data_IF_772658028029
#
_entry.id   IF_772658028029
#
_cell.length_a   1.000
_cell.length_b   1.000
_cell.length_c   1.000
_cell.angle_alpha   90.00
_cell.angle_beta   90.00
_cell.angle_gamma   90.00
#
_symmetry.space_group_name_H-M   'P 1'
#
loop_
_entity.id
_entity.type
_entity.pdbx_description
1 polymer ?
#
# COMPACT_ATOMS: atom_id res chain seq x y z
N UNK A 1 2.71 -10.37 -20.46
CA UNK A 1 3.66 -9.02 -20.02
C UNK A 1 4.89 -9.39 -19.63
N UNK A 2 6.09 -9.17 -19.70
CA UNK A 2 7.69 -9.60 -19.67
C UNK A 2 7.86 -9.35 -17.67
N UNK A 3 8.74 -9.67 -17.71
CA UNK A 3 9.46 -9.54 -16.57
C UNK A 3 10.04 -7.68 -15.94
N UNK A 4 10.43 -7.77 -17.66
CA UNK A 4 11.01 -6.21 -17.56
C UNK A 4 10.13 -5.07 -17.60
N UNK A 5 8.77 -5.68 -18.40
CA UNK A 5 7.70 -4.47 -18.38
C UNK A 5 7.39 -4.19 -16.69
N UNK A 6 7.11 -5.38 -16.05
CA UNK A 6 6.68 -5.26 -14.57
C UNK A 6 7.56 -4.75 -13.64
N UNK A 7 9.31 -4.64 -13.81
CA UNK A 7 10.11 -4.10 -13.42
C UNK A 7 10.23 -2.62 -13.77
N UNK A 8 10.29 -2.78 -14.67
CA UNK A 8 10.39 -0.97 -14.89
C UNK A 8 9.19 -0.35 -14.77
N UNK A 9 7.43 -0.34 -14.41
CA UNK A 9 6.42 0.04 -13.94
C UNK A 9 6.56 -0.19 -12.60
N UNK A 10 7.09 -0.75 -11.67
CA UNK A 10 7.19 -0.86 -10.55
C UNK A 10 7.81 0.07 -10.06
N UNK A 11 8.90 0.39 -10.62
CA UNK A 11 10.33 1.37 -10.33
C UNK A 11 10.10 2.48 -10.86
N UNK A 12 9.14 2.71 -11.67
CA UNK A 12 8.63 3.64 -12.09
C UNK A 12 7.50 4.96 -11.35
N UNK A 13 6.96 3.85 -10.48
CA UNK A 13 5.59 3.64 -9.51
C UNK A 13 6.52 4.09 -7.89
N UNK A 14 7.60 3.41 -7.70
CA UNK A 14 8.43 3.94 -7.24
C UNK A 14 9.18 5.45 -7.08
N UNK A 15 9.46 5.98 -8.38
CA UNK A 15 9.96 7.25 -8.72
C UNK A 15 8.88 8.17 -9.05
N UNK A 16 7.63 7.90 -8.19
CA UNK A 16 6.03 8.67 -8.65
C UNK A 16 6.29 8.89 -10.24
N UNK A 17 6.71 8.68 -11.17
CA UNK A 17 6.18 8.92 -12.10
C UNK A 17 4.22 9.09 -12.70
N UNK A 18 3.63 10.13 -13.15
CA UNK A 18 2.54 10.16 -13.17
C UNK A 18 2.07 9.02 -14.41
N UNK A 19 2.72 9.10 -15.09
CA UNK A 19 2.20 8.40 -16.50
C UNK A 19 1.98 6.90 -16.35
N UNK A 20 2.64 6.11 -15.49
CA UNK A 20 2.68 5.01 -14.96
C UNK A 20 0.94 4.50 -13.88
N UNK A 21 0.30 5.15 -13.79
CA UNK A 21 -0.88 5.28 -12.30
C UNK A 21 -2.14 5.32 -13.85
N UNK A 22 -1.95 5.70 -15.05
CA UNK A 22 -2.36 6.10 -16.02
C UNK A 22 -2.13 4.76 -16.78
N UNK A 23 -1.47 3.82 -16.94
CA UNK A 23 -1.41 3.18 -17.85
C UNK A 23 -1.54 1.63 -17.50
N UNK A 24 -1.10 1.52 -15.65
CA UNK A 24 -1.91 0.33 -14.72
C UNK A 24 -3.05 0.70 -14.54
N UNK A 25 -3.93 2.10 -14.43
CA UNK A 25 -5.29 1.97 -14.21
C UNK A 25 -6.02 1.27 -15.72
N UNK A 26 -5.09 1.04 -16.57
CA UNK A 26 -6.23 0.74 -18.22
C UNK A 26 -5.14 -0.72 -18.22
N UNK A 27 -4.99 -1.38 -17.82
CA UNK A 27 -4.47 -2.28 -18.38
C UNK A 27 -4.18 -3.35 -17.03
N UNK A 28 -5.46 -4.57 -17.55
CA UNK A 28 -5.92 -5.18 -16.36
C UNK A 28 -5.53 -6.48 -16.32
N UNK A 29 -4.57 -7.01 -17.26
CA UNK A 29 -3.74 -8.09 -17.23
C UNK A 29 -2.42 -7.76 -15.61
N UNK A 30 -2.13 -5.92 -15.55
CA UNK A 30 -1.62 -6.13 -14.22
C UNK A 30 -2.01 -5.66 -13.22
N UNK A 31 -3.31 -6.42 -12.89
CA UNK A 31 -3.87 -6.66 -11.79
C UNK A 31 -3.47 -7.43 -10.48
N UNK A 32 -3.08 -8.83 -10.66
CA UNK A 32 -2.41 -9.64 -9.86
C UNK A 32 -0.93 -9.24 -9.73
N UNK A 33 -0.23 -8.78 -10.59
CA UNK A 33 1.11 -8.21 -10.43
C UNK A 33 1.12 -6.79 -9.37
N UNK A 34 0.22 -6.31 -9.25
CA UNK A 34 -0.13 -4.95 -7.94
C UNK A 34 -0.57 -5.86 -6.73
N UNK A 35 -1.63 -6.46 -6.61
CA UNK A 35 -2.57 -7.05 -5.52
C UNK A 35 -0.94 -8.07 -4.70
N UNK A 36 -0.09 -8.48 -5.60
CA UNK A 36 0.99 -9.58 -5.54
C UNK A 36 2.25 -8.11 -4.70
N UNK A 37 2.58 -7.12 -5.07
CA UNK A 37 3.54 -6.55 -4.62
C UNK A 37 3.06 -5.78 -3.34
N UNK A 38 1.77 -5.49 -3.30
CA UNK A 38 0.74 -5.25 -2.12
C UNK A 38 1.04 -5.84 -1.78
N UNK A 39 1.11 -7.10 -1.16
CA UNK A 39 1.09 -8.70 -0.58
C UNK A 39 2.50 -8.66 -0.08
N UNK A 40 3.08 -8.90 -0.40
CA UNK A 40 4.73 -8.54 -0.48
C UNK A 40 5.09 -8.11 0.46
N UNK A 41 4.67 -6.44 0.38
CA UNK A 41 5.11 -5.20 0.77
C UNK A 41 4.44 -5.79 2.51
N UNK A 42 3.26 -5.85 2.59
CA UNK A 42 2.40 -6.11 3.74
C UNK A 42 3.23 -7.40 4.20
N UNK A 43 3.91 -8.40 3.62
CA UNK A 43 4.26 -9.79 4.35
C UNK A 43 5.79 -9.11 5.11
N UNK A 44 6.34 -8.32 4.09
CA UNK A 44 8.23 -7.87 4.56
C UNK A 44 7.68 -6.68 5.73
N UNK A 45 7.08 -6.08 6.29
CA UNK A 45 6.42 -5.45 7.24
C UNK A 45 5.88 -6.15 7.99
N UNK A 46 5.11 -7.22 8.31
CA UNK A 46 5.00 -7.96 9.37
C UNK A 46 6.01 -8.91 9.67
N UNK A 47 6.99 -9.43 8.55
CA UNK A 47 8.23 -10.06 9.12
C UNK A 47 9.00 -8.84 10.10
N UNK A 48 8.78 -7.48 10.11
CA UNK A 48 9.71 -6.44 10.45
C UNK A 48 9.22 -6.48 11.98
N UNK A 49 7.75 -6.56 11.86
CA UNK A 49 7.17 -5.65 13.31
C UNK A 49 7.39 -7.17 14.47
N UNK A 50 7.68 -8.76 14.00
CA UNK A 50 8.08 -9.50 14.50
C UNK A 50 9.93 -9.73 14.99
N UNK A 51 10.48 -9.41 13.92
CA UNK A 51 11.83 -9.03 14.63
C UNK A 51 11.91 -7.98 15.63
N UNK A 52 11.65 -6.82 15.44
CA UNK A 52 10.91 -6.24 16.12
C UNK A 52 10.38 -6.94 18.25
N UNK A 53 9.75 -7.30 17.74
CA UNK A 53 9.26 -7.87 18.98
C UNK A 53 10.34 -9.19 19.95
N UNK A 54 11.10 -9.34 18.83
CA UNK A 54 11.92 -10.80 19.31
C UNK A 54 13.48 -9.71 19.66
N UNK A 55 13.85 -8.65 18.99
CA UNK A 55 14.63 -8.31 19.44
C UNK A 55 15.07 -6.44 19.84
N UNK A 56 13.99 -6.33 20.23
CA UNK A 56 13.90 -5.00 20.72
C UNK A 56 12.84 -4.52 22.05
N UNK A 57 12.10 -5.51 22.07
CA UNK A 57 11.34 -5.67 23.16
C UNK A 57 11.63 -6.63 24.55
N UNK A 58 12.19 -6.15 24.94
CA UNK A 58 12.66 -6.95 26.90
C UNK A 58 11.71 -8.08 27.21
N UNK A 59 12.00 -8.99 27.83
CA UNK A 59 11.14 -10.44 27.79
C UNK A 59 9.88 -10.45 27.88
N UNK A 60 9.18 -9.76 27.03
CA UNK A 60 7.28 -10.23 26.93
C UNK A 60 7.60 -11.74 26.04
N UNK A 61 6.64 -12.57 26.60
CA UNK A 61 6.38 -13.63 25.77
C UNK A 61 6.46 -13.08 23.87
N UNK A 62 6.95 -13.42 23.61
CA UNK A 62 7.57 -13.08 22.34
C UNK A 62 6.20 -13.03 21.40
N UNK A 63 5.65 -12.11 20.65
CA UNK A 63 4.52 -12.62 19.70
C UNK A 63 4.95 -13.57 18.74
N UNK A 64 4.12 -14.53 18.68
CA UNK A 64 4.36 -15.67 18.12
C UNK A 64 4.18 -15.67 16.75
N UNK A 65 5.25 -15.95 15.85
CA UNK A 65 5.49 -15.88 14.13
C UNK A 65 4.32 -16.26 13.43
N UNK A 66 3.39 -17.03 13.99
CA UNK A 66 2.30 -17.30 13.24
C UNK A 66 1.25 -16.20 13.56
N UNK A 67 1.36 -15.89 15.15
CA UNK A 67 0.49 -14.68 15.25
C UNK A 67 0.62 -13.36 14.53
N UNK A 68 1.86 -12.88 14.44
CA UNK A 68 2.59 -11.57 14.02
C UNK A 68 2.40 -11.64 12.38
N UNK A 69 3.36 -12.65 11.85
CA UNK A 69 3.15 -12.54 10.62
C UNK A 69 2.66 -13.09 9.90
N UNK A 70 1.60 -14.12 10.07
CA UNK A 70 0.29 -14.95 9.32
C UNK A 70 -0.80 -14.51 9.54
N UNK A 71 -1.23 -14.40 10.38
CA UNK A 71 -2.62 -13.90 11.03
C UNK A 71 -2.61 -12.19 10.87
N UNK A 72 -1.56 -11.56 11.67
CA UNK A 72 -1.19 -9.79 10.83
C UNK A 72 -1.32 -9.50 9.60
N UNK A 73 -0.79 -10.58 8.46
CA UNK A 73 -0.80 -10.23 7.22
C UNK A 73 -1.86 -10.49 6.73
N UNK A 74 -2.57 -11.30 6.93
CA UNK A 74 -4.23 -11.68 6.54
C UNK A 74 -4.85 -10.36 7.28
N UNK A 75 -4.88 -10.22 8.66
CA UNK A 75 -5.61 -8.59 9.08
C UNK A 75 -5.16 -7.54 8.38
N UNK A 76 -3.86 -7.17 7.88
CA UNK A 76 -3.48 -6.19 7.68
C UNK A 76 -4.30 -6.03 6.07
N UNK A 77 -4.19 -7.22 5.68
CA UNK A 77 -5.03 -7.19 3.52
C UNK A 77 -6.36 -7.00 4.21
N UNK A 78 -7.32 -7.66 5.12
CA UNK A 78 -8.30 -7.41 4.86
C UNK A 78 -8.57 -5.73 5.96
N UNK A 79 -8.24 -5.83 6.20
CA UNK A 79 -8.09 -4.23 6.68
C UNK A 79 -7.82 -2.90 5.55
N UNK A 80 -6.89 -3.06 4.89
CA UNK A 80 -6.39 -2.79 3.50
C UNK A 80 -7.95 -2.71 2.36
N UNK A 81 -8.23 -3.88 2.05
CA UNK A 81 -9.56 -4.10 1.49
C UNK A 81 -10.44 -3.24 1.54
N UNK A 82 -11.28 -3.22 2.96
CA UNK A 82 -11.85 -2.39 3.64
C UNK A 82 -11.51 -1.21 3.46
N UNK A 83 -10.29 -0.69 3.05
CA UNK A 83 -9.92 0.90 3.23
C UNK A 83 -9.95 1.36 1.55
N UNK A 84 -9.75 0.42 0.60
CA UNK A 84 -10.11 0.61 -0.56
C UNK A 84 -11.11 0.67 -0.65
N UNK A 85 -11.98 -0.34 -0.36
CA UNK A 85 -13.57 0.08 -0.65
C UNK A 85 -14.07 1.28 0.43
N UNK A 86 -13.91 1.81 1.12
CA UNK A 86 -14.09 3.01 1.63
C UNK A 86 -13.92 4.27 0.55
N UNK A 87 -12.56 4.39 -0.09
CA UNK A 87 -11.90 4.87 -1.03
C UNK A 87 -13.14 5.20 -1.97
N UNK A 88 -12.92 3.54 -2.72
CA UNK A 88 -13.87 3.58 -4.10
C UNK A 88 -15.12 4.63 -3.47
N UNK A 89 -15.83 4.24 -2.61
CA UNK A 89 -17.21 4.56 -2.21
C UNK A 89 -17.12 5.67 -2.15
N UNK A 90 -16.07 6.66 -1.38
CA UNK A 90 -16.26 8.27 -0.89
C UNK A 90 -16.06 8.67 -2.60
N UNK A 91 -15.19 8.21 -3.34
CA UNK A 91 -14.81 8.76 -4.64
C UNK A 91 -15.91 8.95 -5.39
N UNK A 92 -16.42 7.63 -5.28
CA UNK A 92 -17.97 7.02 -6.45
C UNK A 92 -19.23 7.41 -6.12
N UNK A 93 -19.27 7.92 -4.88
CA UNK A 93 -20.89 7.61 -4.62
C UNK A 93 -20.84 9.34 -3.70
N UNK A 94 -19.54 9.69 -3.07
CA UNK A 94 -19.60 11.33 -2.09
C UNK A 94 -19.26 12.45 -3.33
N UNK A 95 -18.48 11.90 -4.10
CA UNK A 95 -17.81 13.04 -4.79
C UNK A 95 -18.26 12.69 -6.65
N UNK A 96 -18.90 11.36 -6.71
CA UNK A 96 -19.60 11.56 -7.86
C UNK A 96 -18.77 10.84 -9.19
N UNK A 97 -17.25 10.61 -8.92
CA UNK A 97 -16.55 10.36 -10.14
C UNK A 97 -16.31 9.22 -10.62
N UNK A 98 -16.42 9.26 -11.85
CA UNK A 98 -16.44 7.71 -12.70
C UNK A 98 -15.15 7.20 -12.26
N UNK A 99 -15.05 6.04 -11.72
CA UNK A 99 -14.43 5.46 -10.71
C UNK A 99 -14.90 3.87 -11.11
N UNK A 100 -13.90 2.90 -11.93
CA UNK A 100 -14.13 1.74 -11.84
C UNK A 100 -13.46 1.04 -10.79
N UNK A 101 -14.08 -0.04 -10.31
CA UNK A 101 -13.37 -0.63 -8.72
C UNK A 101 -12.53 -1.67 -9.18
N UNK A 102 -12.09 -2.43 -10.01
CA UNK A 102 -11.02 -3.18 -10.50
C UNK A 102 -9.71 -2.22 -10.68
N UNK A 103 -9.94 -1.11 -11.26
CA UNK A 103 -8.75 -0.11 -11.96
C UNK A 103 -8.35 0.42 -10.51
N UNK A 104 -9.35 0.95 -9.64
CA UNK A 104 -9.06 1.27 -8.41
C UNK A 104 -8.07 0.69 -7.78
N UNK A 105 -8.53 -0.75 -7.34
CA UNK A 105 -7.95 -1.73 -6.52
C UNK A 105 -6.44 -1.96 -7.16
N UNK A 106 -6.19 -2.35 -8.27
CA UNK A 106 -5.09 -2.09 -8.74
C UNK A 106 -3.92 -0.96 -8.55
N UNK A 107 -4.66 0.54 -9.14
CA UNK A 107 -3.87 1.75 -8.77
C UNK A 107 -3.00 1.59 -7.28
N UNK A 108 -4.73 1.75 -6.31
CA UNK A 108 -4.02 1.66 -4.73
C UNK A 108 -3.48 0.34 -4.29
N UNK A 109 -3.25 -0.62 -4.38
CA UNK A 109 -2.72 -2.04 -4.38
C UNK A 109 -0.72 -1.50 -4.75
N UNK A 110 -0.51 -1.19 -5.98
CA UNK A 110 0.43 -0.28 -6.11
C UNK A 110 1.05 0.73 -5.35
N UNK A 111 0.19 1.50 -4.90
CA UNK A 111 0.57 2.38 -4.11
C UNK A 111 0.92 1.78 -2.41
N UNK A 112 0.73 0.94 -2.09
CA UNK A 112 0.73 -0.12 -1.11
C UNK A 112 2.63 -0.31 -0.43
N UNK A 113 3.26 -0.33 -1.57
CA UNK A 113 4.52 -0.55 -2.06
C UNK A 113 5.50 -0.43 -0.83
N UNK A 114 5.31 1.17 -0.50
CA UNK A 114 6.17 1.73 0.81
C UNK A 114 6.10 0.88 1.87
N UNK A 115 4.77 0.55 2.10
CA UNK A 115 4.62 -0.07 3.23
C UNK A 115 5.95 -1.12 3.74
N UNK A 116 6.81 -1.88 2.81
CA UNK A 116 7.20 -2.60 2.38
C UNK A 116 8.76 -2.34 3.54
N UNK A 117 9.17 -0.74 3.96
CA UNK A 117 9.71 0.10 5.03
C UNK A 117 9.68 -0.59 5.96
N UNK A 118 8.31 -0.93 6.33
CA UNK A 118 8.39 -1.83 7.66
C UNK A 118 9.17 -2.94 7.77
N UNK A 119 9.73 -3.69 6.99
CA UNK A 119 10.93 -4.39 7.01
C UNK A 119 11.57 -3.98 8.36
N UNK A 120 12.43 -2.78 8.47
CA UNK A 120 13.58 -2.39 8.78
C UNK A 120 13.17 -1.78 10.18
N UNK A 121 11.59 -2.18 10.94
CA UNK A 121 11.76 -1.45 12.15
C UNK A 121 12.28 -2.19 13.02
N UNK A 122 12.86 -3.44 13.23
CA UNK A 122 13.48 -3.61 14.05
C UNK A 122 14.97 -3.71 14.10
N UNK A 123 15.52 -2.79 13.57
CA UNK A 123 17.15 -1.78 13.53
C UNK A 123 16.58 -1.11 15.27
N UNK A 124 17.27 -1.44 16.20
CA UNK A 124 17.65 -0.47 17.02
C UNK A 124 17.77 1.16 16.48
N UNK A 125 17.36 1.94 17.90
CA UNK A 125 17.87 3.63 17.62
C UNK A 125 16.90 4.13 16.30
N UNK A 126 16.97 3.52 15.14
CA UNK A 126 16.23 4.01 13.61
C UNK A 126 14.48 3.30 13.67
N UNK A 127 14.21 2.59 13.91
CA UNK A 127 13.02 1.81 13.65
C UNK A 127 12.07 2.21 13.22
N UNK A 128 11.89 3.31 14.84
CA UNK A 128 10.99 4.32 14.67
C UNK A 128 10.83 4.97 13.17
N UNK A 129 11.93 5.45 12.66
CA UNK A 129 11.84 6.72 11.31
C UNK A 129 11.48 5.82 10.32
N UNK A 130 12.11 4.35 9.86
CA UNK A 130 11.71 3.51 9.11
C UNK A 130 9.53 2.75 9.09
N UNK A 131 9.06 3.02 10.45
CA UNK A 131 7.86 2.21 10.90
C UNK A 131 7.01 3.99 10.23
N UNK A 132 7.27 5.08 10.90
CA UNK A 132 7.09 6.42 10.17
C UNK A 132 6.49 6.26 8.51
N UNK A 133 7.75 6.30 8.15
CA UNK A 133 8.35 6.76 6.65
C UNK A 133 7.54 6.09 5.77
N UNK A 134 7.03 4.43 6.32
CA UNK A 134 6.67 3.18 5.83
C UNK A 134 4.98 3.70 5.69
N UNK A 135 4.50 4.26 6.59
CA UNK A 135 3.11 4.69 6.90
C UNK A 135 2.98 5.72 5.91
N UNK A 136 3.83 7.34 6.36
CA UNK A 136 3.51 8.40 5.59
C UNK A 136 3.99 7.85 4.12
N UNK A 137 5.04 7.33 4.02
CA UNK A 137 4.71 7.39 2.26
C UNK A 137 3.88 7.00 1.70
N UNK A 138 3.45 5.58 2.11
CA UNK A 138 2.12 4.68 1.37
C UNK A 138 0.90 5.73 1.60
N UNK A 139 1.03 6.14 2.27
CA UNK A 139 -0.33 7.46 2.86
C UNK A 139 -0.28 8.48 1.38
N UNK A 140 1.02 9.02 1.56
CA UNK A 140 1.21 9.51 0.19
C UNK A 140 1.08 9.46 -1.28
N UNK A 141 1.83 8.37 -1.40
CA UNK A 141 1.54 7.28 -2.51
C UNK A 141 0.80 6.79 -2.81
N UNK A 142 -0.46 6.81 -1.65
CA UNK A 142 -1.53 6.58 -2.37
C UNK A 142 -2.72 7.62 -2.49
N UNK A 143 -2.48 8.73 -1.93
CA UNK A 143 -2.66 9.99 -2.66
C UNK A 143 -2.98 10.65 -4.36
N UNK A 144 -1.39 10.66 -4.44
CA UNK A 144 -0.75 10.70 -5.61
C UNK A 144 -1.25 9.58 -6.84
N UNK A 145 -1.28 8.45 -6.40
CA UNK A 145 -1.06 7.72 -7.28
C UNK A 145 -2.86 7.75 -7.55
N UNK A 146 -3.77 7.74 -7.23
CA UNK A 146 -5.31 8.18 -7.26
C UNK A 146 -5.46 9.34 -8.14
N UNK A 147 -4.58 10.38 -7.79
CA UNK A 147 -5.13 11.61 -8.21
C UNK A 147 -4.18 11.21 -9.91
N UNK A 148 -3.15 10.89 -9.75
CA UNK A 148 -2.28 10.94 -11.17
C UNK A 148 -3.00 9.61 -12.04
N UNK A 149 -3.92 8.39 -11.26
CA UNK A 149 -5.00 7.51 -12.19
C UNK A 149 -5.92 8.38 -12.89
N UNK A 150 -6.93 9.40 -12.34
CA UNK A 150 -7.89 10.23 -12.43
C UNK A 150 -7.56 11.61 -12.14
N UNK A 151 -7.78 11.86 -13.31
CA UNK A 151 -7.30 13.70 -13.66
C UNK A 151 -8.27 14.15 -12.81
N UNK A 152 -9.76 13.81 -13.15
CA UNK A 152 -10.69 14.47 -12.22
C UNK A 152 -10.66 14.60 -10.49
N UNK A 153 -9.97 13.91 -10.18
CA UNK A 153 -10.28 13.47 -8.51
C UNK A 153 -9.03 14.65 -8.16
N UNK A 154 -9.74 15.88 -7.63
CA UNK A 154 -8.88 17.09 -6.98
C UNK A 154 -8.17 16.55 -5.77
N UNK A 155 -7.14 17.35 -5.51
CA UNK A 155 -6.27 17.14 -4.19
C UNK A 155 -7.41 16.90 -2.88
N UNK A 156 -8.05 17.72 -2.43
CA UNK A 156 -8.96 17.74 -1.32
C UNK A 156 -10.05 16.46 -1.23
N UNK A 157 -10.45 16.15 -2.32
CA UNK A 157 -11.15 14.76 -2.42
C UNK A 157 -10.56 13.54 -2.35
N UNK A 158 -8.75 13.49 -3.00
CA UNK A 158 -8.17 12.33 -3.00
C UNK A 158 -7.70 12.50 -1.68
N UNK A 159 -7.03 13.28 -0.41
CA UNK A 159 -7.13 13.71 0.38
C UNK A 159 -7.87 13.03 2.07
N UNK A 160 -9.13 13.52 1.17
CA UNK A 160 -10.03 13.11 2.17
C UNK A 160 -10.55 11.34 2.36
N UNK A 161 -10.27 10.80 0.79
CA UNK A 161 -11.07 9.46 0.61
C UNK A 161 -9.62 8.89 1.43
N UNK A 162 -8.85 9.16 1.04
CA UNK A 162 -7.76 8.16 1.40
C UNK A 162 -7.53 8.46 3.03
N UNK A 163 -7.78 9.57 3.66
CA UNK A 163 -8.31 9.60 4.74
C UNK A 163 -8.67 8.65 5.85
N UNK A 164 -9.66 8.70 5.05
CA UNK A 164 -11.07 7.93 5.85
C UNK A 164 -10.50 6.41 5.09
N UNK A 165 -9.97 5.62 4.73
CA UNK A 165 -9.86 4.75 4.18
C UNK A 165 -8.36 4.26 4.85
N UNK A 166 -8.04 4.66 5.17
CA UNK A 166 -6.56 4.53 5.38
C UNK A 166 -6.74 4.11 7.10
#
# INVERSE_FOLDING_TARGET
MTLDQVIARIRRALMLDPAVYEEIRDDTNFTLVSIGSAAVAVLLAAIGAWLFGETVLDPAPGLGFVDTVILGTIFTIVLFLIGVAVIYLLLSQVFGEEITPDALVRVVTLTHLPFGLGLFVFIPQIGFAFGLASVAATFYYTIFGIRAAYPNVDNLRAMIAVLLGF
#
